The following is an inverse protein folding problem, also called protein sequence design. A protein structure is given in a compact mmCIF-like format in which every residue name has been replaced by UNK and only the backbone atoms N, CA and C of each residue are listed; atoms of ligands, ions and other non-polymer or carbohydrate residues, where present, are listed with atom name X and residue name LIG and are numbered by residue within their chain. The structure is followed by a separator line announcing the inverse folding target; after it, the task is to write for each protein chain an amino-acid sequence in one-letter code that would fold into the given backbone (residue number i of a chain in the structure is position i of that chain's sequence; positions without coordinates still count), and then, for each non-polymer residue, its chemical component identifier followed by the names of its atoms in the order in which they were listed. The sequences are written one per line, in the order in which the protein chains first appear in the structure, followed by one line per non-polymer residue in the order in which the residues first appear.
data_IF_184234249205
#
_entry.id   IF_184234249205
#
_cell.length_a   1.000
_cell.length_b   1.000
_cell.length_c   1.000
_cell.angle_alpha   90.00
_cell.angle_beta   90.00
_cell.angle_gamma   90.00
#
_symmetry.space_group_name_H-M   'P 1'
#
loop_
_entity.id
_entity.type
_entity.pdbx_description
1 polymer ?
#
# COMPACT_ATOMS: atom_id res chain seq x y z
N UNK A 1 3.04 -4.03 40.03
CA UNK A 1 1.66 -4.68 39.22
C UNK A 1 3.04 -4.56 37.27
N UNK A 2 2.95 -5.45 36.56
CA UNK A 2 3.78 -5.92 35.75
C UNK A 2 3.07 -4.43 34.67
N UNK A 3 3.52 -3.18 34.14
CA UNK A 3 3.20 -2.11 33.74
C UNK A 3 3.48 -2.24 31.86
N UNK A 4 3.01 -3.49 31.45
CA UNK A 4 3.62 -3.66 30.32
C UNK A 4 2.50 -4.60 29.90
N UNK A 5 1.41 -4.76 29.86
CA UNK A 5 -0.07 -5.60 29.86
C UNK A 5 -0.58 -5.30 28.62
N UNK A 6 -0.17 -5.38 27.00
CA UNK A 6 -0.49 -5.48 25.60
C UNK A 6 -1.88 -6.03 25.76
N UNK A 7 -2.47 -6.55 26.66
CA UNK A 7 -4.05 -6.21 26.72
C UNK A 7 -4.68 -5.80 27.79
N UNK A 8 -6.31 -6.09 28.04
CA UNK A 8 -7.61 -5.75 29.01
C UNK A 8 -7.21 -4.20 29.30
N UNK A 9 -8.25 -4.37 31.05
CA UNK A 9 -8.31 -2.86 31.15
C UNK A 9 -7.03 -1.79 31.41
N UNK A 10 -5.96 -2.55 31.79
CA UNK A 10 -4.75 -2.18 32.04
C UNK A 10 -3.87 -0.95 30.83
N UNK A 11 -4.44 -1.52 29.75
CA UNK A 11 -4.28 -0.76 28.55
C UNK A 11 -4.00 0.34 28.47
N UNK A 12 -3.40 1.47 28.37
CA UNK A 12 -3.21 3.01 27.82
C UNK A 12 -2.58 2.97 26.95
N UNK A 13 -3.19 3.43 25.59
CA UNK A 13 -2.96 3.56 24.28
C UNK A 13 -2.21 5.38 24.72
N UNK A 14 -2.44 5.91 25.27
CA UNK A 14 -2.09 7.58 25.25
C UNK A 14 -0.73 6.96 25.62
N UNK A 15 0.06 6.69 27.20
CA UNK A 15 1.12 6.19 27.70
C UNK A 15 2.09 5.21 26.45
N UNK A 16 1.97 4.38 25.97
CA UNK A 16 2.07 3.76 24.95
C UNK A 16 2.50 4.23 23.94
N UNK A 17 1.55 5.95 23.19
CA UNK A 17 2.45 6.66 22.08
C UNK A 17 3.08 7.37 22.97
N UNK A 18 3.01 7.96 24.00
CA UNK A 18 3.98 8.67 24.48
C UNK A 18 5.44 8.25 25.30
N UNK A 19 5.48 7.18 25.46
CA UNK A 19 6.97 6.37 26.24
C UNK A 19 7.66 5.17 25.23
N UNK A 20 7.04 4.46 24.43
CA UNK A 20 7.16 3.74 23.93
C UNK A 20 7.29 3.22 22.35
N UNK A 21 6.86 3.69 21.52
CA UNK A 21 6.61 3.81 20.01
C UNK A 21 7.44 4.76 19.93
N UNK A 22 8.71 4.73 19.46
CA UNK A 22 9.13 6.14 19.31
C UNK A 22 8.65 6.93 17.91
N UNK A 23 8.64 7.85 18.20
CA UNK A 23 7.55 9.46 17.30
C UNK A 23 7.69 8.68 15.79
N UNK A 24 8.92 7.87 15.69
CA UNK A 24 9.28 7.34 14.17
C UNK A 24 8.08 6.10 13.22
N UNK A 25 8.35 5.16 14.68
CA UNK A 25 7.14 4.13 14.47
C UNK A 25 6.26 4.46 14.16
N UNK A 26 5.15 5.97 14.69
CA UNK A 26 4.37 6.24 14.72
C UNK A 26 4.37 6.82 13.48
N UNK A 27 4.83 7.36 12.40
CA UNK A 27 4.90 8.13 11.36
C UNK A 27 4.92 7.29 10.51
N UNK A 28 5.44 5.84 10.68
CA UNK A 28 5.60 4.72 9.24
C UNK A 28 4.63 3.89 9.39
N UNK A 29 3.85 3.38 10.40
CA UNK A 29 2.41 2.74 11.01
C UNK A 29 1.22 4.01 10.47
N UNK A 30 1.36 5.21 10.59
CA UNK A 30 0.54 6.17 10.24
C UNK A 30 0.37 6.22 8.81
N UNK A 31 1.42 5.76 7.92
CA UNK A 31 1.39 6.23 6.50
C UNK A 31 0.52 5.07 5.73
N UNK A 32 1.42 3.75 6.47
CA UNK A 32 0.88 2.14 6.50
C UNK A 32 -0.64 2.32 6.53
N UNK A 33 -1.38 2.75 7.60
CA UNK A 33 -2.81 2.52 8.00
C UNK A 33 -3.64 3.45 6.63
N UNK A 34 -2.91 4.81 6.80
CA UNK A 34 -3.81 5.29 5.97
C UNK A 34 -3.74 5.37 4.36
N UNK A 35 -2.71 4.05 4.12
CA UNK A 35 -2.75 4.10 2.81
C UNK A 35 -3.53 2.84 2.75
N UNK A 36 -3.86 1.65 3.31
CA UNK A 36 -4.42 0.80 3.06
C UNK A 36 -6.35 0.97 3.43
N UNK A 37 -6.82 2.08 4.38
CA UNK A 37 -7.65 3.23 4.08
C UNK A 37 -8.25 4.00 3.25
N UNK A 38 -6.92 4.19 2.29
CA UNK A 38 -7.01 4.99 1.15
C UNK A 38 -7.63 6.57 1.76
N UNK A 39 -7.02 6.87 2.80
CA UNK A 39 -6.84 8.25 3.16
C UNK A 39 -5.94 8.67 3.01
N UNK A 40 -5.81 9.27 1.78
CA UNK A 40 -4.25 9.82 1.06
C UNK A 40 -4.07 10.98 1.05
N UNK A 41 -4.75 11.78 2.24
CA UNK A 41 -4.20 12.84 2.71
C UNK A 41 -3.79 13.06 3.52
N UNK A 42 -4.04 12.34 4.63
CA UNK A 42 -2.92 12.16 5.50
C UNK A 42 -2.10 11.38 5.54
N UNK A 43 -2.23 10.07 4.71
CA UNK A 43 -1.13 9.43 4.01
C UNK A 43 0.18 10.30 3.48
N UNK A 44 -0.36 11.31 2.93
CA UNK A 44 0.47 12.81 2.00
C UNK A 44 1.08 13.31 3.14
N UNK A 45 0.74 13.58 4.19
CA UNK A 45 0.98 14.56 5.72
C UNK A 45 2.09 13.76 6.26
N UNK A 46 1.74 12.57 6.31
CA UNK A 46 2.87 11.43 7.07
C UNK A 46 4.32 11.37 5.81
N UNK A 47 3.96 11.35 4.95
CA UNK A 47 5.02 11.04 4.18
C UNK A 47 5.59 12.61 4.17
N UNK A 48 5.30 13.28 3.87
CA UNK A 48 6.45 14.64 4.25
C UNK A 48 7.05 14.68 5.46
N UNK A 49 6.17 14.44 6.87
CA UNK A 49 6.77 14.47 7.41
C UNK A 49 8.04 13.60 7.93
N UNK A 50 8.13 12.19 7.05
CA UNK A 50 8.87 11.08 6.69
C UNK A 50 10.39 11.57 6.31
N UNK A 51 9.69 12.58 5.26
CA UNK A 51 11.04 12.83 3.74
C UNK A 51 11.50 13.43 4.42
N UNK A 52 10.95 14.81 5.57
CA UNK A 52 11.94 16.03 6.77
C UNK A 52 12.94 15.30 7.49
N UNK A 53 12.93 14.23 7.88
CA UNK A 53 13.54 13.29 8.54
C UNK A 53 14.02 11.73 8.13
N UNK A 54 14.79 11.68 7.38
CA UNK A 54 15.16 10.66 7.07
C UNK A 54 15.99 9.66 7.38
N UNK A 55 16.63 10.35 8.61
CA UNK A 55 18.07 9.24 9.31
C UNK A 55 17.62 8.95 10.65
N UNK A 56 16.56 9.18 10.76
CA UNK A 56 16.28 8.27 12.33
C UNK A 56 15.84 7.27 11.91
N UNK A 57 15.25 6.85 10.87
CA UNK A 57 14.49 5.74 10.00
C UNK A 57 15.07 4.38 9.73
N UNK A 58 16.28 5.11 9.58
CA UNK A 58 17.57 3.86 9.16
C UNK A 58 17.63 2.60 9.83
N UNK A 59 16.54 2.25 10.91
CA UNK A 59 16.30 0.87 11.18
C UNK A 59 16.33 -0.19 10.37
N UNK A 60 17.20 -1.02 9.63
CA UNK A 60 17.06 -1.48 7.84
C UNK A 60 15.72 -2.28 7.87
N UNK A 61 14.97 -2.90 8.48
CA UNK A 61 13.93 -3.59 8.18
C UNK A 61 12.50 -2.76 7.83
N UNK A 62 12.34 -1.81 8.23
CA UNK A 62 11.32 -1.18 7.92
C UNK A 62 11.31 0.46 6.42
N UNK A 63 12.53 0.38 6.38
CA UNK A 63 13.06 1.41 5.19
C UNK A 63 12.64 0.76 3.63
N UNK A 64 12.66 -0.27 3.64
CA UNK A 64 11.35 -0.83 2.30
C UNK A 64 10.34 -0.30 2.02
N UNK A 65 9.72 -0.47 2.89
CA UNK A 65 8.57 -0.61 3.43
C UNK A 65 7.57 0.86 3.33
N UNK A 66 8.84 1.65 4.40
CA UNK A 66 8.48 2.90 4.09
C UNK A 66 8.80 3.78 2.71
N UNK A 67 9.61 3.42 1.80
CA UNK A 67 9.91 3.84 0.57
C UNK A 67 8.81 3.30 -0.39
N UNK A 68 8.27 1.92 -0.46
CA UNK A 68 7.45 1.73 -1.18
C UNK A 68 6.18 2.62 -0.55
N UNK A 69 5.78 2.74 0.55
CA UNK A 69 4.41 3.42 1.19
C UNK A 69 4.36 5.02 0.46
N UNK A 70 5.42 5.56 1.25
CA UNK A 70 5.86 6.80 0.18
C UNK A 70 5.30 7.01 -1.27
N UNK A 71 6.43 6.12 -1.88
CA UNK A 71 6.06 6.17 -2.99
C UNK A 71 4.71 5.85 -3.62
N UNK A 72 3.66 4.87 -3.48
CA UNK A 72 2.43 4.77 -3.38
C UNK A 72 1.49 5.90 -3.09
N UNK A 73 1.91 6.64 -1.84
CA UNK A 73 0.71 8.26 -1.85
C UNK A 73 1.37 8.90 -2.61
N UNK A 74 2.86 9.05 -3.38
CA UNK A 74 3.41 10.00 -3.97
C UNK A 74 2.55 9.74 -5.76
N UNK A 75 2.11 8.44 -6.20
CA UNK A 75 1.71 8.16 -7.17
C UNK A 75 -0.02 8.09 -7.25
N UNK A 76 -0.31 8.25 -6.38
CA UNK A 76 -2.10 8.16 -6.21
C UNK A 76 -2.06 9.66 -6.47
N UNK A 77 -1.09 10.70 -5.31
CA UNK A 77 -1.42 11.91 -5.61
C UNK A 77 -1.02 13.06 -6.58
N UNK A 78 -0.39 11.96 -7.63
CA UNK A 78 -0.39 12.56 -8.72
C UNK A 78 -1.49 12.13 -9.80
N UNK A 79 -2.07 10.87 -9.43
CA UNK A 79 -3.04 10.78 -10.15
C UNK A 79 -3.98 11.68 -10.58
N UNK A 80 -4.37 12.03 -8.58
CA UNK A 80 -5.53 12.66 -8.32
C UNK A 80 -5.39 14.36 -9.27
N UNK A 81 -4.07 14.73 -8.28
CA UNK A 81 -3.52 16.15 -8.71
C UNK A 81 -3.26 16.86 -10.20
N UNK A 82 -2.52 15.96 -10.84
CA UNK A 82 -1.54 16.06 -11.98
C UNK A 82 -0.37 16.71 -11.83
N UNK A 83 -0.26 17.04 -10.56
CA UNK A 83 0.86 17.79 -9.97
C UNK A 83 2.47 16.82 -10.36
N UNK A 84 3.07 17.55 -10.91
CA UNK A 84 4.06 17.20 -11.59
C UNK A 84 5.21 16.71 -10.91
N UNK A 85 5.65 17.28 -9.28
CA UNK A 85 6.11 17.07 -8.26
C UNK A 85 6.15 15.82 -7.61
N UNK A 86 4.76 15.91 -7.68
CA UNK A 86 4.16 14.07 -6.70
C UNK A 86 4.76 12.95 -7.39
N UNK A 87 5.05 13.14 -9.19
CA UNK A 87 5.61 11.90 -9.96
C UNK A 87 7.59 12.03 -9.62
N UNK A 88 7.83 13.53 -9.62
CA UNK A 88 9.43 13.41 -9.15
C UNK A 88 9.66 12.49 -8.42
N UNK A 89 8.94 13.05 -6.98
CA UNK A 89 8.64 12.26 -5.61
C UNK A 89 8.86 11.02 -5.57
N UNK A 90 7.78 9.83 -6.58
CA UNK A 90 7.30 8.58 -6.58
C UNK A 90 8.87 8.25 -7.37
N UNK A 91 9.20 8.53 -8.66
CA UNK A 91 10.20 8.18 -8.86
C UNK A 91 11.88 7.90 -8.13
N UNK A 92 12.13 9.22 -7.54
CA UNK A 92 12.41 9.08 -6.33
C UNK A 92 13.14 8.06 -5.25
N UNK A 93 11.39 7.98 -4.66
CA UNK A 93 11.30 6.38 -3.93
C UNK A 93 11.11 5.52 -4.70
N UNK A 94 11.00 5.46 -6.08
CA UNK A 94 11.38 4.07 -6.55
C UNK A 94 12.71 3.80 -7.28
N UNK A 95 13.67 4.99 -7.55
CA UNK A 95 14.96 4.24 -7.93
C UNK A 95 15.79 4.12 -6.17
N UNK A 96 15.56 4.87 -5.39
CA UNK A 96 15.65 3.97 -4.15
C UNK A 96 15.56 2.53 -3.55
N UNK A 97 14.00 2.39 -3.78
CA UNK A 97 14.42 0.84 -4.04
C UNK A 97 14.56 -0.08 -4.71
N UNK A 98 14.79 0.46 -6.26
CA UNK A 98 15.41 -0.46 -7.18
C UNK A 98 16.88 -0.41 -6.08
N UNK A 99 17.89 0.55 -5.95
CA UNK A 99 19.24 0.53 -5.28
C UNK A 99 18.64 -0.54 -4.15
N UNK A 100 17.95 -0.72 -3.35
CA UNK A 100 17.68 -1.50 -1.97
C UNK A 100 17.38 -2.52 -2.62
N UNK A 101 17.13 -3.15 -3.70
CA UNK A 101 16.59 -4.39 -4.04
C UNK A 101 18.14 -5.17 -4.92
N UNK A 102 18.46 -4.19 -4.90
CA UNK A 102 20.10 -4.51 -6.32
C UNK A 102 21.14 -4.47 -5.01
N UNK A 103 21.03 -4.55 -3.70
CA UNK A 103 21.72 -4.56 -2.61
C UNK A 103 21.15 -5.96 -1.97
N UNK A 104 20.25 -6.87 -2.33
CA UNK A 104 19.96 -7.86 -1.98
C UNK A 104 18.77 -8.06 -0.92
N UNK A 105 18.11 -6.83 -0.80
CA UNK A 105 16.50 -6.48 0.12
C UNK A 105 15.28 -6.97 -0.47
N UNK A 106 15.44 -8.28 -0.04
CA UNK A 106 14.40 -9.27 -0.95
C UNK A 106 12.89 -8.59 -0.71
N UNK A 107 12.41 -8.00 0.28
CA UNK A 107 11.31 -6.99 0.25
C UNK A 107 11.36 -6.02 -0.78
N UNK A 108 12.21 -5.38 -1.22
CA UNK A 108 12.37 -4.58 -1.82
C UNK A 108 12.15 -4.52 -3.53
N UNK A 109 12.46 -6.08 -3.64
CA UNK A 109 12.74 -6.70 -5.34
C UNK A 109 10.62 -6.67 -5.54
N UNK A 110 9.99 -7.30 -4.40
CA UNK A 110 8.54 -7.16 -4.37
C UNK A 110 8.16 -6.14 -4.25
N UNK A 111 8.05 -5.39 -3.73
CA UNK A 111 7.56 -3.97 -3.63
C UNK A 111 8.04 -2.66 -4.37
N UNK A 112 9.11 -3.04 -5.34
CA UNK A 112 9.16 -2.90 -6.94
C UNK A 112 8.07 -3.11 -7.72
N UNK A 113 8.10 -4.48 -8.07
CA UNK A 113 7.12 -5.17 -8.95
C UNK A 113 5.80 -3.85 -8.43
N UNK A 114 5.21 -4.01 -7.45
CA UNK A 114 4.10 -3.01 -7.24
C UNK A 114 4.29 -2.07 -7.97
N UNK A 115 5.40 -1.49 -7.81
CA UNK A 115 5.19 0.25 -8.22
C UNK A 115 5.69 0.26 -9.44
N UNK A 116 6.24 -0.71 -9.99
CA UNK A 116 5.91 -1.12 -11.50
C UNK A 116 4.65 -1.29 -11.90
N UNK A 117 4.00 -1.82 -11.65
CA UNK A 117 2.27 -2.20 -11.77
C UNK A 117 1.81 -1.35 -11.72
N UNK A 118 2.02 -0.23 -10.32
CA UNK A 118 0.87 1.02 -10.71
C UNK A 118 1.67 2.04 -11.90
N UNK A 119 2.51 2.04 -12.46
CA UNK A 119 2.97 3.01 -13.74
C UNK A 119 2.62 2.59 -14.77
N UNK A 120 2.06 1.06 -14.86
CA UNK A 120 1.73 0.40 -15.98
C UNK A 120 0.95 0.94 -17.31
N UNK A 121 0.36 2.14 -17.48
CA UNK A 121 -0.67 2.61 -18.60
C UNK A 121 -0.33 3.14 -19.44
N UNK A 122 0.44 3.00 -19.75
CA UNK A 122 0.90 3.76 -21.11
C UNK A 122 0.93 2.94 -22.18
N UNK A 123 -0.62 2.97 -23.10
CA UNK A 123 -1.24 2.25 -24.10
C UNK A 123 -1.89 2.44 -25.05
N UNK A 124 -1.84 2.51 -26.17
CA UNK A 124 -2.95 3.06 -26.97
C UNK A 124 -4.18 2.63 -27.52
N UNK A 125 -4.42 1.67 -26.35
CA UNK A 125 -5.93 1.07 -26.43
C UNK A 125 -5.68 0.64 -24.65
N UNK A 126 -7.56 1.17 -24.60
CA UNK A 126 -7.84 0.84 -23.15
C UNK A 126 -7.34 -0.69 -23.11
N UNK A 127 -7.83 -1.92 -23.86
CA UNK A 127 -7.86 -3.23 -23.83
C UNK A 127 -6.63 -3.74 -23.69
N UNK A 128 -4.88 -3.09 -24.25
CA UNK A 128 -3.69 -3.02 -23.75
C UNK A 128 -3.50 -2.98 -22.92
N UNK A 129 -3.77 -1.68 -22.43
CA UNK A 129 -3.54 -1.03 -20.55
C UNK A 129 -4.11 -1.92 -20.12
N UNK A 130 -5.42 -2.55 -20.04
CA UNK A 130 -6.14 -3.36 -18.82
C UNK A 130 -4.77 -4.90 -19.00
N UNK A 131 -4.63 -5.71 -20.27
CA UNK A 131 -4.06 -6.58 -19.97
C UNK A 131 -1.99 -6.36 -19.42
N UNK A 132 -1.76 -4.93 -20.01
CA UNK A 132 -0.03 -5.05 -19.48
C UNK A 132 -0.52 -4.72 -17.45
N UNK A 133 -1.48 -3.74 -17.46
CA UNK A 133 -2.00 -3.65 -16.17
C UNK A 133 -2.62 -4.74 -15.61
N UNK A 134 -3.09 -5.66 -15.85
CA UNK A 134 -3.30 -7.28 -14.88
C UNK A 134 -2.19 -8.01 -15.22
N UNK A 135 -1.24 -8.18 -15.91
CA UNK A 135 0.33 -8.81 -15.98
C UNK A 135 0.96 -8.33 -14.56
N UNK A 136 1.10 -7.45 -14.76
CA UNK A 136 1.97 -6.65 -13.76
C UNK A 136 1.88 -6.56 -12.48
N UNK A 137 0.13 -6.30 -12.15
CA UNK A 137 -0.20 -6.54 -10.73
C UNK A 137 -0.18 -8.30 -10.32
N UNK A 138 -0.26 -9.41 -11.67
CA UNK A 138 -0.27 -10.39 -11.05
C UNK A 138 1.44 -11.17 -11.09
N UNK A 139 2.26 -10.57 -11.22
CA UNK A 139 3.61 -10.37 -11.43
C UNK A 139 3.79 -10.31 -10.01
N UNK A 140 3.43 -8.83 -9.24
CA UNK A 140 3.97 -8.24 -8.06
C UNK A 140 3.11 -9.06 -6.74
N UNK A 141 2.11 -9.62 -7.10
CA UNK A 141 1.23 -10.17 -6.42
C UNK A 141 1.77 -11.73 -6.08
N UNK A 142 1.98 -12.43 -6.61
CA UNK A 142 3.06 -13.62 -6.79
C UNK A 142 4.40 -13.43 -5.89
N UNK A 143 4.87 -12.59 -6.18
CA UNK A 143 6.07 -12.21 -5.24
C UNK A 143 5.48 -11.79 -3.85
N UNK A 144 4.74 -11.41 -3.59
CA UNK A 144 4.51 -10.95 -2.66
C UNK A 144 3.73 -11.92 -1.28
N UNK A 145 3.05 -13.06 -2.23
CA UNK A 145 2.70 -14.28 -1.92
C UNK A 145 3.52 -14.99 -1.43
N UNK A 146 4.95 -15.16 -2.34
CA UNK A 146 5.65 -16.18 -1.85
C UNK A 146 6.49 -15.80 -0.62
N UNK A 147 6.44 -14.62 -0.65
CA UNK A 147 7.07 -13.72 1.00
C UNK A 147 6.19 -13.75 2.15
N UNK A 148 5.21 -13.99 2.03
CA UNK A 148 4.00 -13.93 2.83
C UNK A 148 4.11 -12.29 3.24
N UNK A 149 3.84 -11.52 2.18
CA UNK A 149 3.75 -9.97 2.65
C UNK A 149 1.92 -10.06 2.45
N UNK A 150 1.20 -10.72 3.47
CA UNK A 150 -0.34 -10.58 3.31
C UNK A 150 -0.43 -9.01 2.68
N UNK A 151 -0.21 -8.39 3.64
CA UNK A 151 -0.87 -6.87 3.74
C UNK A 151 -0.57 -5.91 2.51
N UNK A 152 0.84 -6.52 1.34
CA UNK A 152 0.98 -5.61 0.25
C UNK A 152 -0.07 -6.72 -0.35
N UNK A 153 -0.04 -7.85 -0.76
CA UNK A 153 -0.46 -8.83 -1.19
C UNK A 153 -2.22 -8.53 -1.49
N UNK A 154 -2.85 -7.81 -0.19
CA UNK A 154 -4.52 -7.59 -0.15
C UNK A 154 -4.38 -6.12 -1.07
N UNK A 155 -3.17 -4.88 -0.62
CA UNK A 155 -3.30 -3.26 -0.88
C UNK A 155 -3.31 -4.14 -2.29
N UNK A 156 -2.12 -4.57 -3.10
CA UNK A 156 -2.29 -5.23 -4.58
C UNK A 156 -3.13 -5.77 -5.64
N UNK A 157 -3.83 -6.14 -4.83
CA UNK A 157 -5.02 -6.69 -5.46
C UNK A 157 -6.05 -5.41 -5.63
N UNK A 158 -6.60 -4.95 -4.13
CA UNK A 158 -7.47 -3.34 -4.07
C UNK A 158 -6.75 -2.74 -5.63
N UNK A 159 -5.70 -2.57 -5.26
CA UNK A 159 -4.88 -1.38 -6.82
C UNK A 159 -5.19 -2.03 -8.00
N UNK A 160 -5.24 -3.39 -8.51
CA UNK A 160 -5.65 -3.82 -9.26
C UNK A 160 -6.79 -4.07 -10.04
N UNK A 161 -7.71 -3.75 -8.91
CA UNK A 161 -8.92 -4.02 -9.05
C UNK A 161 -9.48 -2.44 -9.44
N UNK A 162 -8.81 -1.97 -8.67
CA UNK A 162 -9.40 -0.25 -8.90
C UNK A 162 -8.71 0.62 -10.23
N UNK A 163 -7.53 -0.27 -11.10
CA UNK A 163 -6.54 0.23 -12.03
C UNK A 163 -7.55 -0.71 -13.19
N UNK A 164 -8.09 -1.92 -13.07
CA UNK A 164 -8.92 -2.23 -14.08
C UNK A 164 -10.16 -1.88 -14.10
N UNK A 165 -10.82 -1.30 -13.34
CA UNK A 165 -12.09 -0.48 -13.06
C UNK A 165 -12.28 0.55 -14.13
N UNK A 166 -11.22 1.72 -13.53
CA UNK A 166 -10.79 2.89 -14.11
C UNK A 166 -10.50 2.32 -16.33
N UNK A 167 -10.04 1.29 -16.39
CA UNK A 167 -10.01 0.74 -17.70
C UNK A 167 -11.19 -0.09 -18.38
N UNK A 168 -11.95 -0.13 -17.25
CA UNK A 168 -13.59 -0.53 -17.98
C UNK A 168 -13.80 -2.08 -17.96
N UNK A 169 -12.93 -2.97 -17.06
CA UNK A 169 -12.60 -4.54 -17.32
C UNK A 169 -13.38 -5.22 -15.42
N UNK A 170 -14.81 -4.82 -15.70
CA UNK A 170 -14.80 -5.03 -14.94
C UNK A 170 -15.55 -6.29 -14.02
N UNK A 171 -15.08 -6.75 -14.95
CA UNK A 171 -15.53 -8.47 -14.74
C UNK A 171 -14.42 -9.22 -13.71
N UNK A 172 -12.85 -8.81 -14.12
CA UNK A 172 -11.72 -8.90 -13.59
C UNK A 172 -11.50 -8.11 -12.55
N UNK A 173 -11.65 -7.07 -12.51
CA UNK A 173 -12.15 -6.28 -11.64
C UNK A 173 -12.49 -6.68 -9.99
N UNK A 174 -13.71 -7.32 -10.32
CA UNK A 174 -14.54 -8.11 -9.24
C UNK A 174 -13.85 -9.02 -8.61
N UNK A 175 -13.04 -9.75 -9.38
CA UNK A 175 -12.35 -10.95 -8.84
C UNK A 175 -11.19 -10.44 -8.12
N UNK A 176 -10.47 -9.22 -8.61
CA UNK A 176 -9.20 -8.88 -7.63
C UNK A 176 -9.69 -8.50 -5.93
N UNK A 177 -11.20 -7.71 -6.28
CA UNK A 177 -11.84 -7.51 -5.32
C UNK A 177 -12.33 -7.78 -4.03
N UNK A 178 -12.91 -9.08 -4.67
CA UNK A 178 -13.04 -10.62 -3.86
C UNK A 178 -11.45 -10.89 -2.85
N UNK A 179 -11.06 -11.24 -3.98
CA UNK A 179 -9.46 -11.72 -3.37
C UNK A 179 -8.63 -10.66 -2.79
N UNK A 180 -8.92 -9.63 -3.00
CA UNK A 180 -8.61 -8.19 -1.46
C UNK A 180 -9.06 -8.61 -0.33
N UNK A 181 -10.46 -8.79 -0.18
CA UNK A 181 -11.18 -8.72 0.86
C UNK A 181 -10.40 -10.04 1.70
N UNK A 182 -10.51 -11.43 0.85
CA UNK A 182 -10.19 -12.56 1.60
C UNK A 182 -8.39 -12.29 2.09
N UNK A 183 -7.74 -11.28 1.14
CA UNK A 183 -6.16 -11.15 1.73
C UNK A 183 -6.11 -10.24 3.36
N UNK A 184 -7.11 -9.28 2.55
CA UNK A 184 -7.13 -8.42 4.20
C UNK A 184 -8.24 -9.26 5.57
N UNK A 185 -9.00 -10.15 5.09
CA UNK A 185 -9.37 -10.67 5.97
C UNK A 185 -8.34 -11.61 7.19
N UNK A 186 -7.35 -12.30 5.76
CA UNK A 186 -6.62 -13.02 6.68
C UNK A 186 -5.45 -12.17 7.49
N UNK A 187 -5.00 -10.93 6.85
CA UNK A 187 -4.42 -10.50 7.69
C UNK A 187 -5.11 -9.94 9.32
N UNK A 188 -6.06 -9.60 8.82
CA UNK A 188 -6.69 -9.02 10.18
C UNK A 188 -7.32 -7.57 10.19
N UNK A 189 -7.72 -7.15 9.14
CA UNK A 189 -7.78 -5.78 8.62
C UNK A 189 -9.40 -5.58 8.62
N UNK A 190 -10.01 -6.07 9.70
CA UNK A 190 -11.62 -5.91 9.27
C UNK A 190 -12.33 -4.33 9.33
N UNK A 191 -11.82 -3.38 9.18
CA UNK A 191 -11.98 -2.10 8.97
C UNK A 191 -12.60 -2.15 7.42
N UNK A 192 -10.96 -2.67 7.07
CA UNK A 192 -10.73 -2.41 5.35
C UNK A 192 -11.73 -3.54 4.85
N UNK A 193 -12.12 -4.18 5.57
CA UNK A 193 -12.81 -5.88 4.96
C UNK A 193 -14.52 -5.06 4.86
N UNK A 194 -14.93 -3.95 5.53
CA UNK A 194 -15.91 -3.60 5.58
C UNK A 194 -15.96 -2.99 4.97
N UNK A 195 -15.08 -1.74 4.22
CA UNK A 195 -15.19 -0.78 3.50
C UNK A 195 -14.89 -1.66 1.76
N UNK A 196 -14.90 -2.73 1.60
CA UNK A 196 -14.46 -3.60 0.86
C UNK A 196 -15.69 -4.09 0.22
N UNK A 197 -16.45 -4.54 1.53
CA UNK A 197 -17.69 -5.09 1.18
C UNK A 197 -18.79 -4.04 0.77
N UNK A 198 -18.92 -2.83 1.05
CA UNK A 198 -19.47 -2.04 0.57
C UNK A 198 -19.14 -1.09 -0.61
N UNK A 199 -18.06 -1.45 -1.57
CA UNK A 199 -17.53 -1.26 -2.18
C UNK A 199 -17.85 -2.26 -3.58
N UNK A 200 -18.00 -3.28 -2.97
CA UNK A 200 -17.74 -4.64 -3.73
C UNK A 200 -19.65 -4.32 -4.00
N UNK A 201 -20.43 -4.26 -2.96
CA UNK A 201 -22.21 -4.25 -2.84
C UNK A 201 -22.68 -3.11 -4.33
N UNK A 202 -21.93 -1.72 -4.08
CA UNK A 202 -21.93 -0.34 -4.85
C UNK A 202 -21.48 -0.65 -6.05
N UNK A 203 -20.29 -1.74 -6.13
CA UNK A 203 -19.97 -1.41 -7.84
C UNK A 203 -20.64 -3.05 -8.58
N UNK A 204 -20.97 -3.87 -7.98
CA UNK A 204 -21.70 -4.80 -8.77
C UNK A 204 -22.62 -5.54 -8.60
N UNK A 205 -23.47 -4.82 -7.66
CA UNK A 205 -25.05 -5.13 -7.05
C UNK A 205 -25.69 -6.24 -6.58
N UNK A 206 -24.57 -6.73 -5.60
CA UNK A 206 -25.01 -8.03 -5.56
C UNK A 206 -24.07 -8.45 -3.91
N UNK A 207 -25.47 -9.29 -3.11
CA UNK A 207 -24.25 -10.22 -2.01
C UNK A 207 -23.61 -10.89 -2.61
N UNK A 208 -22.42 -11.18 -2.03
CA UNK A 208 -21.06 -11.79 -2.68
C UNK A 208 -21.37 -13.05 -1.66
#
# INVERSE_FOLDING_TARGET
SNPFSMTGDAFDEALLSDRLIPRLLFVEISIFINLHLGNWDNALEMTNRYRRNPQKVKAHFLHSHNVANAALVCHEQYKRTKKRKYMSWARGYHQELVKLSNQGAVTASALQLLLEAESSTSTKTKDDAARKCKHAYDKAIARLQDLQLWSYEALAKDRAARSLLQLGQRATASKFLISAKESYMRWGADAKVIQLEEDIESNFGGHV
#
